data_IF_266132090815
#
_entry.id   IF_266132090815
#
_cell.length_a   1.000
_cell.length_b   1.000
_cell.length_c   1.000
_cell.angle_alpha   90.00
_cell.angle_beta   90.00
_cell.angle_gamma   90.00
#
_symmetry.space_group_name_H-M   'P 1'
#
loop_
_entity.id
_entity.type
_entity.pdbx_description
1 polymer ?
#
# COMPACT_ATOMS: atom_id res chain seq x y z
N UNK A 1 -29.89 -41.92 44.81
CA UNK A 1 -31.10 -41.44 46.14
C UNK A 1 -31.94 -40.12 45.06
N UNK A 2 -32.87 -40.20 45.23
CA UNK A 2 -33.89 -39.46 44.86
C UNK A 2 -33.58 -38.60 45.78
N UNK A 3 -34.61 -37.31 44.95
CA UNK A 3 -35.78 -36.04 45.15
C UNK A 3 -35.64 -35.15 44.24
N UNK A 4 -36.64 -35.05 43.47
CA UNK A 4 -37.69 -34.27 43.29
C UNK A 4 -38.29 -32.73 43.50
N UNK A 5 -38.03 -32.19 42.97
CA UNK A 5 -39.21 -31.10 43.25
C UNK A 5 -39.13 -29.56 43.25
N UNK A 6 -39.64 -28.79 42.60
CA UNK A 6 -40.94 -28.18 41.99
C UNK A 6 -41.16 -26.96 41.19
N UNK A 7 -42.49 -26.77 40.37
CA UNK A 7 -42.46 -25.87 39.57
C UNK A 7 -43.18 -24.82 40.28
N UNK A 8 -42.80 -23.71 39.90
CA UNK A 8 -43.80 -22.11 39.90
C UNK A 8 -43.87 -21.14 39.06
N UNK A 9 -44.99 -21.50 38.14
CA UNK A 9 -45.59 -20.81 37.14
C UNK A 9 -46.03 -19.35 37.61
N UNK A 10 -45.51 -18.17 37.43
CA UNK A 10 -46.44 -16.86 37.00
C UNK A 10 -46.70 -16.40 35.93
N UNK A 11 -47.71 -16.20 35.33
CA UNK A 11 -48.17 -15.58 34.14
C UNK A 11 -48.83 -14.21 34.92
N UNK A 12 -48.33 -13.17 34.42
CA UNK A 12 -49.08 -11.61 34.06
C UNK A 12 -49.01 -11.45 32.51
N UNK A 13 -50.12 -10.82 32.44
CA UNK A 13 -50.70 -10.21 30.73
C UNK A 13 -50.51 -9.23 30.81
N UNK A 14 -50.99 -7.98 30.22
CA UNK A 14 -50.06 -7.16 29.34
C UNK A 14 -50.99 -5.39 29.53
N UNK A 15 -50.39 -4.75 29.56
CA UNK A 15 -51.19 -3.31 29.94
C UNK A 15 -50.57 -2.25 28.35
N UNK A 16 -51.45 -2.37 27.75
CA UNK A 16 -50.94 -1.05 25.94
C UNK A 16 -51.71 0.24 26.65
N UNK A 17 -51.06 0.75 26.61
CA UNK A 17 -51.19 2.52 27.07
C UNK A 17 -50.25 3.50 25.87
N UNK A 18 -50.86 3.82 24.60
CA UNK A 18 -50.98 4.60 23.70
C UNK A 18 -50.83 6.11 23.90
N UNK A 19 -49.73 7.00 24.00
CA UNK A 19 -50.13 8.24 24.14
C UNK A 19 -49.05 9.11 23.04
N UNK A 20 -49.83 9.62 22.15
CA UNK A 20 -49.19 10.68 21.88
C UNK A 20 -49.03 12.01 22.07
N UNK A 21 -48.14 12.58 21.97
CA UNK A 21 -47.98 13.95 22.34
C UNK A 21 -47.01 14.72 21.47
N UNK A 22 -47.09 15.67 20.57
CA UNK A 22 -46.13 16.80 19.64
C UNK A 22 -45.70 17.37 20.56
N UNK A 23 -44.43 17.89 20.32
CA UNK A 23 -43.76 18.94 21.38
C UNK A 23 -42.48 19.46 20.80
N UNK A 24 -42.06 20.36 20.14
CA UNK A 24 -41.44 20.62 19.45
C UNK A 24 -40.01 21.16 20.37
N UNK A 25 -38.46 20.91 20.34
CA UNK A 25 -37.75 21.51 20.77
C UNK A 25 -36.38 21.43 19.91
N UNK A 26 -35.64 22.30 19.43
CA UNK A 26 -34.55 22.32 18.84
C UNK A 26 -33.25 21.97 19.82
N UNK A 27 -32.19 21.06 19.24
CA UNK A 27 -31.43 20.55 20.05
C UNK A 27 -30.29 20.60 19.03
N UNK A 28 -29.26 21.23 19.00
CA UNK A 28 -28.53 21.13 17.92
C UNK A 28 -27.53 19.95 18.52
N UNK A 29 -27.49 18.48 17.63
CA UNK A 29 -27.08 17.32 18.17
C UNK A 29 -26.14 17.39 16.66
N UNK A 30 -24.90 17.98 16.89
CA UNK A 30 -23.70 17.51 16.18
C UNK A 30 -23.41 16.17 16.21
N UNK A 31 -23.95 15.16 15.58
CA UNK A 31 -23.81 14.07 14.91
C UNK A 31 -22.47 13.90 14.02
N UNK A 32 -21.22 13.89 15.20
CA UNK A 32 -20.87 13.13 13.97
C UNK A 32 -20.97 12.06 12.90
N UNK A 33 -21.37 12.22 11.53
CA UNK A 33 -21.61 11.35 10.50
C UNK A 33 -20.54 10.52 10.50
N UNK A 34 -20.66 9.08 10.85
CA UNK A 34 -19.94 7.99 10.51
C UNK A 34 -19.73 8.02 9.13
N UNK A 35 -19.22 7.11 8.30
CA UNK A 35 -19.00 7.37 7.06
C UNK A 35 -19.99 6.11 6.66
N UNK A 36 -21.64 6.56 5.77
CA UNK A 36 -22.09 5.94 5.51
C UNK A 36 -22.28 4.47 5.03
N UNK A 37 -22.79 3.64 5.84
CA UNK A 37 -22.86 1.97 4.88
C UNK A 37 -23.41 1.76 4.18
N UNK A 38 -22.91 2.37 2.91
CA UNK A 38 -23.14 2.90 1.34
C UNK A 38 -22.26 2.43 0.74
N UNK A 39 -21.48 0.98 1.08
CA UNK A 39 -20.12 0.70 0.24
C UNK A 39 -20.47 0.46 -0.90
N UNK A 40 -19.40 0.28 -2.31
CA UNK A 40 -19.42 -0.51 -2.95
C UNK A 40 -20.29 -1.85 -3.30
N UNK A 41 -20.11 -2.65 -2.36
CA UNK A 41 -20.88 -4.23 -2.08
C UNK A 41 -22.38 -3.81 -1.56
N UNK A 42 -22.83 -2.42 -1.37
CA UNK A 42 -24.02 -2.36 -0.83
C UNK A 42 -25.19 -2.20 -2.41
N UNK A 43 -24.61 -1.85 -3.38
CA UNK A 43 -25.03 -1.89 -5.10
C UNK A 43 -25.57 -3.07 -5.38
N UNK A 44 -25.53 -2.96 -6.40
CA UNK A 44 -25.78 -4.04 -7.59
C UNK A 44 -24.12 -4.88 -8.06
N UNK A 45 -23.02 -5.19 -7.26
CA UNK A 45 -21.65 -5.59 -8.14
C UNK A 45 -21.80 -6.89 -9.13
N UNK A 46 -20.27 -6.73 -9.76
CA UNK A 46 -20.58 -7.25 -11.09
C UNK A 46 -19.43 -7.92 -10.86
N UNK A 47 -18.86 -8.96 -11.47
CA UNK A 47 -17.86 -9.64 -11.70
C UNK A 47 -16.76 -9.56 -10.93
N UNK A 48 -15.40 -9.53 -10.25
CA UNK A 48 -14.46 -9.86 -9.44
C UNK A 48 -15.50 -9.28 -8.20
N UNK A 49 -16.08 -7.96 -8.11
CA UNK A 49 -16.40 -7.19 -7.00
C UNK A 49 -17.13 -7.86 -6.58
N UNK A 50 -18.11 -8.77 -7.32
CA UNK A 50 -19.70 -9.42 -6.81
C UNK A 50 -18.71 -10.41 -5.95
N UNK A 51 -17.82 -10.92 -6.22
CA UNK A 51 -16.82 -12.04 -5.63
C UNK A 51 -16.30 -11.65 -4.41
N UNK A 52 -15.83 -10.79 -4.30
CA UNK A 52 -15.33 -9.61 -3.21
C UNK A 52 -16.14 -9.80 -2.29
N UNK A 53 -17.44 -9.40 -2.31
CA UNK A 53 -18.91 -9.05 -1.79
C UNK A 53 -19.60 -9.82 -1.15
N UNK A 54 -19.57 -11.19 -1.74
CA UNK A 54 -20.16 -12.41 -1.62
C UNK A 54 -19.29 -13.15 -0.44
N UNK A 55 -18.03 -13.15 -0.57
CA UNK A 55 -16.78 -13.50 0.25
C UNK A 55 -16.16 -13.05 1.77
N UNK A 56 -16.71 -11.40 1.17
CA UNK A 56 -16.95 -10.79 2.51
C UNK A 56 -15.91 -10.41 2.74
N UNK A 57 -14.69 -10.64 1.74
CA UNK A 57 -12.93 -10.72 2.04
C UNK A 57 -12.60 -10.15 0.94
N UNK A 58 -11.39 -9.19 0.83
CA UNK A 58 -10.21 -8.54 -0.66
C UNK A 58 -9.32 -9.33 0.09
N UNK A 59 -8.72 -9.93 -0.95
CA UNK A 59 -7.24 -10.93 -0.97
C UNK A 59 -6.25 -10.07 -1.53
N UNK A 60 -5.55 -9.50 -0.68
CA UNK A 60 -4.50 -8.01 -1.30
C UNK A 60 -2.96 -8.79 -1.40
N UNK A 61 -2.53 -8.79 -2.41
CA UNK A 61 -0.94 -8.91 -1.99
C UNK A 61 -0.06 -7.81 -1.71
N UNK A 62 0.74 -8.11 -1.01
CA UNK A 62 1.85 -7.39 -0.24
C UNK A 62 3.17 -7.32 -0.45
N UNK A 63 4.00 -6.93 0.22
CA UNK A 63 5.61 -7.25 0.38
C UNK A 63 5.63 -7.54 1.99
N UNK A 64 6.13 -8.61 3.07
CA UNK A 64 5.93 -8.47 4.46
C UNK A 64 8.13 -7.73 4.52
N UNK A 65 8.89 -7.45 3.59
CA UNK A 65 9.92 -7.11 3.77
C UNK A 65 10.08 -5.69 3.00
N UNK A 66 9.49 -4.93 3.37
CA UNK A 66 9.55 -3.21 2.52
C UNK A 66 9.13 -2.26 3.65
N UNK A 67 9.15 -2.01 5.00
CA UNK A 67 9.51 -1.32 6.48
C UNK A 67 9.51 0.39 5.51
N UNK A 68 9.01 1.27 5.65
CA UNK A 68 7.95 1.45 6.33
C UNK A 68 6.92 1.09 5.74
N UNK A 69 6.41 0.81 4.55
CA UNK A 69 5.16 0.63 3.75
C UNK A 69 4.82 -0.63 4.16
N UNK A 70 5.58 -1.80 4.57
CA UNK A 70 4.62 -2.80 4.55
C UNK A 70 5.70 -3.93 5.09
N UNK A 71 5.25 -4.23 6.03
CA UNK A 71 6.59 -5.45 7.09
C UNK A 71 5.66 -6.24 7.77
N UNK A 72 6.39 -7.67 7.87
CA UNK A 72 5.44 -8.39 9.04
C UNK A 72 6.34 -8.68 9.78
N UNK A 73 4.90 -8.00 10.90
CA UNK A 73 5.38 -8.73 12.68
C UNK A 73 5.78 -10.20 13.02
N UNK A 74 6.80 -10.51 12.89
CA UNK A 74 7.10 -11.75 13.49
C UNK A 74 6.92 -12.44 14.98
N UNK A 75 6.54 -11.35 15.52
CA UNK A 75 6.14 -11.57 17.02
C UNK A 75 4.81 -11.79 16.90
N UNK A 76 3.42 -10.79 16.46
CA UNK A 76 2.40 -11.02 16.36
C UNK A 76 1.17 -11.75 15.41
N UNK A 77 2.26 -11.71 14.18
CA UNK A 77 1.77 -12.04 12.93
C UNK A 77 1.57 -11.35 12.02
N UNK A 78 0.85 -10.22 12.77
CA UNK A 78 0.31 -9.41 11.72
C UNK A 78 1.34 -8.68 10.98
N UNK A 79 0.24 -7.84 10.04
CA UNK A 79 1.28 -6.94 9.01
C UNK A 79 1.23 -5.74 9.41
N UNK A 80 2.09 -4.91 9.18
CA UNK A 80 2.05 -3.23 9.68
C UNK A 80 2.51 -2.88 8.61
N UNK A 81 2.16 -1.51 8.16
CA UNK A 81 2.99 -0.13 7.28
C UNK A 81 1.84 0.62 6.43
N UNK A 82 2.16 1.93 6.05
CA UNK A 82 1.54 2.43 5.26
C UNK A 82 0.44 1.74 4.31
N UNK A 83 1.43 0.85 2.93
CA UNK A 83 0.25 0.28 2.55
C UNK A 83 -0.61 -0.56 3.10
N UNK A 84 -0.45 -1.16 4.28
CA UNK A 84 -1.25 -2.24 5.07
C UNK A 84 -2.27 -1.52 5.79
N UNK A 85 -2.35 -0.30 5.99
CA UNK A 85 -3.45 0.86 6.42
C UNK A 85 -4.05 1.38 5.92
N UNK A 86 -3.38 1.59 4.06
CA UNK A 86 -4.45 1.96 2.59
C UNK A 86 -5.33 0.57 2.15
N UNK A 87 -4.69 -0.50 1.99
CA UNK A 87 -5.38 -1.58 1.81
C UNK A 87 -6.83 -1.90 2.89
N UNK A 88 -6.31 -1.66 4.44
CA UNK A 88 -7.57 -2.06 5.12
C UNK A 88 -8.50 -1.23 5.34
N UNK A 89 -7.90 0.26 4.88
CA UNK A 89 -9.30 1.45 4.89
C UNK A 89 -9.82 1.04 3.57
N UNK A 90 -9.26 0.65 2.45
CA UNK A 90 -10.14 -0.01 1.14
C UNK A 90 -10.96 -1.19 1.32
N UNK A 91 -10.56 -2.26 2.18
CA UNK A 91 -11.41 -3.05 2.51
C UNK A 91 -12.45 -2.84 3.45
N UNK A 92 -12.22 -2.10 4.23
CA UNK A 92 -13.33 -1.10 5.55
C UNK A 92 -14.69 -0.12 4.62
N UNK A 93 -14.02 0.51 3.53
CA UNK A 93 -15.04 1.00 2.47
C UNK A 93 -15.57 0.21 1.46
N UNK A 94 -15.13 -1.01 1.39
CA UNK A 94 -16.13 -1.83 0.12
C UNK A 94 -17.13 -2.25 1.65
N UNK A 95 -16.59 -2.48 2.54
CA UNK A 95 -17.70 -3.52 3.45
C UNK A 95 -17.09 -5.00 3.52
N UNK A 96 -15.73 -5.27 3.52
CA UNK A 96 -15.08 -6.50 3.67
C UNK A 96 -14.04 -6.48 4.27
N UNK A 97 -13.28 -7.78 4.82
CA UNK A 97 -12.55 -8.20 5.45
C UNK A 97 -11.05 -8.23 4.67
N UNK A 98 -9.65 -8.02 5.33
CA UNK A 98 -8.87 -8.02 4.34
C UNK A 98 -8.25 -9.44 4.72
N UNK A 99 -7.70 -10.36 3.75
CA UNK A 99 -6.48 -11.72 4.06
C UNK A 99 -5.62 -10.85 3.00
N UNK A 100 -4.46 -11.27 3.54
CA UNK A 100 -2.71 -11.38 2.88
C UNK A 100 -2.27 -12.22 2.31
N UNK A 101 -1.74 -12.07 0.91
CA UNK A 101 -0.78 -12.51 0.00
C UNK A 101 0.80 -11.95 0.20
N UNK A 102 1.57 -13.12 0.15
CA UNK A 102 2.73 -12.68 -0.23
C UNK A 102 3.87 -13.12 -1.32
N UNK A 103 3.33 -12.94 -2.44
CA UNK A 103 4.19 -13.38 -3.86
C UNK A 103 5.56 -12.58 -4.01
N UNK A 104 6.25 -13.48 -5.04
CA UNK A 104 7.49 -12.64 -4.99
C UNK A 104 6.77 -11.65 -5.85
N UNK A 105 7.77 -10.97 -6.47
CA UNK A 105 7.57 -9.35 -6.88
C UNK A 105 7.38 -9.70 -8.50
N UNK A 106 7.99 -10.50 -9.14
CA UNK A 106 8.32 -10.84 -10.87
C UNK A 106 7.21 -11.34 -10.70
N UNK A 107 6.20 -12.66 -9.63
CA UNK A 107 4.48 -12.73 -10.08
C UNK A 107 3.62 -11.85 -10.14
N UNK A 108 4.30 -10.92 -9.18
CA UNK A 108 2.86 -9.63 -9.01
C UNK A 108 2.91 -8.95 -9.88
N UNK A 109 4.58 -8.67 -10.80
CA UNK A 109 4.29 -7.29 -11.82
C UNK A 109 3.81 -8.44 -13.40
N UNK A 110 4.21 -9.25 -13.78
CA UNK A 110 3.53 -10.37 -14.31
C UNK A 110 2.13 -10.18 -14.72
N UNK A 111 1.15 -9.89 -13.98
CA UNK A 111 -0.15 -10.62 -14.29
C UNK A 111 -0.24 -11.60 -14.13
N UNK A 112 -1.67 -12.00 -14.34
CA UNK A 112 -1.89 -13.64 -14.77
C UNK A 112 -2.14 -13.97 -12.93
N UNK A 113 -2.60 -13.88 -12.43
CA UNK A 113 -2.62 -13.81 -11.10
C UNK A 113 -3.42 -14.95 -10.75
N UNK A 114 -4.44 -16.05 -11.44
CA UNK A 114 -5.55 -16.87 -11.83
C UNK A 114 -6.10 -17.12 -10.96
N UNK A 115 -6.33 -15.60 -10.03
CA UNK A 115 -7.33 -15.76 -8.91
C UNK A 115 -6.77 -16.10 -7.40
N UNK A 116 -5.40 -15.83 -7.57
CA UNK A 116 -4.85 -16.12 -5.83
C UNK A 116 -5.18 -15.12 -4.68
N UNK A 117 -4.66 -13.86 -5.48
CA UNK A 117 -5.62 -12.53 -4.69
C UNK A 117 -6.15 -11.63 -5.61
N UNK A 118 -7.02 -10.82 -5.18
CA UNK A 118 -7.64 -9.90 -5.69
C UNK A 118 -7.21 -8.55 -6.32
N UNK A 119 -6.06 -8.05 -5.37
CA UNK A 119 -5.50 -7.02 -6.04
C UNK A 119 -4.30 -6.87 -5.02
N UNK A 120 -2.97 -5.55 -5.45
CA UNK A 120 -2.26 -5.52 -5.15
C UNK A 120 -1.77 -3.97 -4.41
N UNK A 121 -1.82 -4.37 -3.15
CA UNK A 121 -1.15 -2.92 -3.04
C UNK A 121 0.47 -3.44 -1.75
N UNK A 122 1.31 -2.92 -2.70
CA UNK A 122 2.56 -2.97 -1.99
C UNK A 122 3.31 -1.63 -2.84
N UNK A 123 3.76 -0.57 -2.91
CA UNK A 123 3.66 0.58 -3.51
C UNK A 123 4.44 0.34 -5.40
N UNK A 124 3.22 -0.34 -5.84
CA UNK A 124 3.72 -0.60 -7.54
C UNK A 124 3.58 1.10 -8.06
N UNK A 125 4.66 1.47 -8.77
CA UNK A 125 4.75 1.95 -9.78
C UNK A 125 3.57 1.59 -11.17
N UNK A 126 3.15 2.68 -11.78
CA UNK A 126 2.28 2.28 -12.52
C UNK A 126 2.67 2.45 -13.91
N UNK A 127 4.38 1.87 -14.26
CA UNK A 127 4.53 1.57 -15.46
C UNK A 127 4.53 1.60 -16.56
N UNK A 128 4.95 1.91 -18.08
CA UNK A 128 3.92 1.43 -19.23
C UNK A 128 4.01 -0.28 -19.46
N UNK A 129 4.80 -1.14 -19.11
CA UNK A 129 4.92 -2.36 -19.20
C UNK A 129 4.20 -2.90 -18.34
N UNK A 130 3.98 -2.36 -16.80
CA UNK A 130 3.17 -2.83 -15.66
C UNK A 130 1.74 -2.98 -16.87
N UNK A 131 1.36 -1.45 -16.89
CA UNK A 131 -0.16 -1.07 -17.28
C UNK A 131 -1.00 -1.78 -18.68
N UNK A 132 0.25 -2.66 -19.40
CA UNK A 132 -0.21 -3.32 -20.46
C UNK A 132 -0.89 -5.09 -20.20
N UNK A 133 -0.46 -5.01 -18.42
CA UNK A 133 -0.99 -6.38 -17.81
C UNK A 133 -2.19 -6.30 -16.37
N UNK A 134 -1.89 -4.78 -16.12
CA UNK A 134 -2.62 -4.65 -14.72
C UNK A 134 -3.68 -3.07 -15.00
N UNK A 135 -4.55 -3.04 -14.32
CA UNK A 135 -4.76 -1.94 -14.09
C UNK A 135 -4.82 -1.25 -12.88
N UNK A 136 -4.59 0.20 -12.96
CA UNK A 136 -3.67 1.21 -11.70
C UNK A 136 -4.98 2.13 -11.23
N UNK A 137 -5.38 1.98 -10.16
CA UNK A 137 -6.06 3.34 -9.35
C UNK A 137 -5.08 4.75 -9.71
N UNK A 138 -6.02 5.99 -9.40
CA UNK A 138 -4.75 6.64 -9.16
C UNK A 138 -3.69 6.69 -8.06
N UNK A 139 -2.77 7.65 -8.37
CA UNK A 139 -2.01 7.29 -7.25
C UNK A 139 -2.31 7.91 -5.97
N UNK A 140 -1.66 7.00 -4.83
CA UNK A 140 -2.28 6.96 -3.18
C UNK A 140 -1.26 7.71 -2.57
N UNK A 141 -0.44 7.65 -3.26
CA UNK A 141 1.37 7.98 -2.43
C UNK A 141 2.27 8.46 -3.66
N UNK A 142 3.16 9.33 -3.48
CA UNK A 142 4.42 10.27 -4.29
C UNK A 142 5.57 9.58 -3.43
N UNK A 143 6.73 8.85 -4.09
CA UNK A 143 7.96 8.59 -3.41
C UNK A 143 8.79 8.67 -3.48
N UNK A 144 10.26 9.61 -3.33
CA UNK A 144 11.04 10.22 -4.08
C UNK A 144 12.23 9.21 -4.04
N UNK A 145 12.81 8.84 -4.93
CA UNK A 145 13.88 7.62 -5.25
C UNK A 145 14.77 8.33 -5.01
N UNK A 146 15.90 7.84 -3.85
CA UNK A 146 17.26 8.54 -3.42
C UNK A 146 18.56 7.20 -3.55
N UNK A 147 19.62 7.57 -3.93
CA UNK A 147 20.73 7.51 -3.87
C UNK A 147 21.22 6.97 -2.21
N UNK A 148 21.94 6.27 -1.50
CA UNK A 148 22.28 5.45 -0.17
C UNK A 148 23.80 5.14 -0.62
N UNK A 149 24.52 5.79 0.36
CA UNK A 149 25.87 5.13 0.52
C UNK A 149 26.38 4.71 1.60
N UNK A 150 27.59 4.36 2.25
CA UNK A 150 28.05 3.54 4.05
C UNK A 150 28.04 5.50 4.04
N UNK A 151 27.55 5.19 5.57
CA UNK A 151 27.94 6.82 6.36
C UNK A 151 29.21 7.66 6.11
N UNK A 152 30.10 6.56 6.10
CA UNK A 152 31.25 7.02 6.37
C UNK A 152 32.06 7.94 4.77
N UNK A 153 31.41 7.42 3.85
CA UNK A 153 31.39 7.61 2.22
C UNK A 153 31.70 9.45 2.10
N UNK A 154 32.21 9.75 1.84
CA UNK A 154 32.59 11.38 1.97
C UNK A 154 32.84 11.75 0.09
N UNK A 155 33.10 10.98 -0.52
CA UNK A 155 33.35 10.53 -1.72
C UNK A 155 32.49 10.97 -2.89
N UNK A 156 31.02 10.05 -2.44
CA UNK A 156 30.16 10.78 -3.81
C UNK A 156 29.48 12.04 -3.16
N UNK A 157 29.95 12.93 -3.99
CA UNK A 157 29.07 14.41 -4.43
C UNK A 157 28.25 14.42 -5.54
N UNK A 158 28.79 14.09 -6.12
CA UNK A 158 27.79 14.22 -7.73
C UNK A 158 27.77 12.85 -8.49
N UNK A 159 26.27 12.75 -8.38
CA UNK A 159 25.73 11.52 -8.66
C UNK A 159 25.88 11.05 -9.94
N UNK A 160 26.40 11.54 -11.15
CA UNK A 160 26.08 11.81 -12.28
C UNK A 160 28.11 11.44 -12.50
N UNK A 161 28.83 11.74 -12.06
CA UNK A 161 30.10 11.22 -11.73
C UNK A 161 31.06 10.54 -11.04
N UNK A 162 30.35 10.50 -9.71
CA UNK A 162 30.97 9.94 -8.59
C UNK A 162 30.26 7.97 -8.63
N UNK A 163 29.70 7.87 -9.08
CA UNK A 163 28.74 6.70 -9.21
C UNK A 163 29.59 6.11 -10.95
N UNK A 164 30.16 6.48 -11.47
CA UNK A 164 30.90 5.88 -12.78
C UNK A 164 31.13 4.49 -12.26
N UNK A 165 31.09 3.37 -12.76
CA UNK A 165 31.52 2.21 -12.98
C UNK A 165 31.16 1.10 -10.85
N UNK A 166 30.14 2.16 -10.36
CA UNK A 166 30.19 1.59 -9.18
C UNK A 166 29.24 0.55 -8.77
N UNK A 167 28.97 -0.26 -8.17
CA UNK A 167 27.96 -1.64 -7.74
C UNK A 167 27.19 -1.06 -7.02
N UNK A 168 25.63 -0.84 -7.80
CA UNK A 168 24.71 -0.35 -7.46
C UNK A 168 23.60 -1.20 -6.99
N UNK A 169 23.62 -1.71 -5.31
CA UNK A 169 22.22 -2.29 -5.00
C UNK A 169 20.43 -2.30 -5.57
N UNK A 170 19.60 -2.93 -6.04
CA UNK A 170 18.36 -2.24 -6.19
C UNK A 170 17.49 -3.70 -6.14
N UNK A 171 16.29 -3.37 -5.86
CA UNK A 171 15.23 -4.57 -6.07
C UNK A 171 15.12 -5.06 -7.57
N UNK A 172 15.47 -6.23 -7.71
CA UNK A 172 14.89 -7.04 -9.18
C UNK A 172 13.56 -6.28 -9.62
N UNK A 173 13.88 -5.95 -10.60
CA UNK A 173 11.97 -5.88 -11.46
C UNK A 173 11.76 -4.72 -10.99
N UNK A 174 12.79 -3.95 -9.75
CA UNK A 174 11.80 -2.85 -9.77
C UNK A 174 11.68 -1.45 -10.88
N UNK A 175 11.52 -0.44 -10.48
CA UNK A 175 11.92 0.87 -10.90
C UNK A 175 13.14 1.34 -11.05
N UNK A 176 13.56 1.20 -9.70
CA UNK A 176 15.15 1.91 -9.65
C UNK A 176 16.27 0.68 -10.43
N UNK A 177 16.05 -0.53 -11.21
CA UNK A 177 16.57 -1.64 -11.75
C UNK A 177 16.46 -0.71 -13.07
N UNK A 178 14.91 -0.46 -13.44
CA UNK A 178 15.03 0.15 -14.84
C UNK A 178 15.11 1.33 -14.93
N UNK A 179 15.52 2.55 -13.94
CA UNK A 179 16.16 3.56 -13.94
C UNK A 179 17.45 3.36 -14.37
N UNK A 180 18.23 2.71 -13.64
CA UNK A 180 19.75 2.48 -14.08
C UNK A 180 19.64 2.00 -15.34
N UNK A 181 19.37 1.01 -16.04
CA UNK A 181 19.33 -0.10 -16.73
C UNK A 181 18.47 1.20 -18.19
N UNK A 182 18.06 2.82 -17.54
CA UNK A 182 17.50 3.68 -18.69
C UNK A 182 16.35 3.10 -19.54
N UNK A 183 15.34 2.37 -18.48
CA UNK A 183 14.74 1.65 -19.71
C UNK A 183 13.45 2.11 -18.50
N UNK A 184 13.30 2.99 -17.55
CA UNK A 184 12.08 3.40 -16.98
C UNK A 184 11.60 4.21 -17.74
N UNK A 185 10.09 4.11 -17.73
CA UNK A 185 9.20 4.64 -18.78
C UNK A 185 7.45 4.61 -17.67
N UNK A 186 7.29 5.80 -17.32
CA UNK A 186 5.59 6.51 -17.02
C UNK A 186 5.29 6.97 -17.88
N UNK A 187 4.03 6.89 -17.95
CA UNK A 187 3.31 8.04 -18.94
C UNK A 187 3.27 9.19 -17.99
N UNK A 188 3.74 10.46 -18.94
CA UNK A 188 3.37 11.60 -18.34
C UNK A 188 4.83 12.20 -17.49
N UNK A 189 5.34 11.09 -17.44
CA UNK A 189 7.22 11.77 -17.09
C UNK A 189 8.11 11.64 -17.91
N UNK A 190 8.93 12.17 -17.53
CA UNK A 190 10.28 12.16 -18.09
C UNK A 190 11.28 12.49 -17.00
N UNK A 191 12.59 11.12 -17.44
CA UNK A 191 13.55 10.72 -16.56
C UNK A 191 14.86 11.34 -16.56
N UNK A 192 15.58 12.03 -16.11
CA UNK A 192 17.15 12.35 -16.16
C UNK A 192 17.75 11.29 -15.41
N UNK A 193 17.88 10.27 -16.48
CA UNK A 193 18.99 9.22 -16.41
C UNK A 193 20.91 9.65 -15.61
N UNK A 194 20.55 10.37 -14.30
CA UNK A 194 22.16 10.77 -14.12
C UNK A 194 23.30 10.22 -14.00
N UNK A 195 23.00 8.91 -13.75
CA UNK A 195 23.78 7.90 -13.32
C UNK A 195 24.00 7.07 -14.96
N UNK A 196 25.11 7.24 -15.62
CA UNK A 196 25.64 6.93 -16.58
C UNK A 196 26.32 5.36 -16.75
N UNK A 197 27.19 5.08 -16.00
CA UNK A 197 27.30 3.43 -16.23
C UNK A 197 27.89 2.98 -14.63
N UNK A 198 27.19 2.20 -14.12
CA UNK A 198 26.73 1.53 -12.81
C UNK A 198 26.69 0.12 -13.11
N UNK A 199 27.31 -0.90 -12.48
CA UNK A 199 27.05 -1.99 -12.76
C UNK A 199 26.03 -2.30 -11.40
N UNK A 200 24.69 -3.03 -12.20
CA UNK A 200 23.61 -2.85 -11.26
C UNK A 200 23.80 -4.64 -10.74
N UNK A 201 23.42 -4.54 -9.00
CA UNK A 201 23.07 -5.64 -8.35
C UNK A 201 22.16 -5.47 -7.96
N UNK A 202 21.01 -7.21 -8.53
CA UNK A 202 19.33 -7.26 -8.02
C UNK A 202 19.60 -7.67 -7.06
N UNK A 203 18.27 -7.49 -5.89
CA UNK A 203 18.27 -8.37 -4.86
C UNK A 203 16.80 -8.44 -4.92
N UNK A 204 16.53 -9.23 -3.83
CA UNK A 204 15.00 -9.74 -4.02
C UNK A 204 14.17 -9.06 -2.59
N UNK A 205 14.38 -8.13 -1.96
CA UNK A 205 14.05 -6.65 -1.22
C UNK A 205 15.27 -5.46 -0.76
N UNK A 206 15.11 -4.51 -1.18
CA UNK A 206 15.52 -3.02 -0.59
C UNK A 206 16.73 -3.28 0.69
N UNK A 207 15.17 -4.09 1.30
CA UNK A 207 16.12 -4.73 2.88
C UNK A 207 17.21 -5.22 2.76
N UNK A 208 17.17 -6.19 1.70
CA UNK A 208 18.67 -7.12 1.41
C UNK A 208 19.98 -6.12 0.94
N UNK A 209 19.34 -5.16 -0.16
CA UNK A 209 20.53 -4.33 -0.35
C UNK A 209 20.59 -3.41 0.60
N UNK A 210 20.44 -3.01 1.44
CA UNK A 210 20.46 -2.36 2.18
C UNK A 210 21.52 -2.96 3.18
N UNK A 211 21.25 -4.12 3.87
CA UNK A 211 22.41 -4.64 3.97
C UNK A 211 23.76 -5.02 3.58
N UNK A 212 24.12 -5.16 2.42
CA UNK A 212 25.05 -5.54 1.70
C UNK A 212 25.65 -4.52 1.00
N UNK A 213 25.37 -3.06 1.32
CA UNK A 213 25.36 -2.05 1.46
C UNK A 213 26.58 -1.33 3.03
N UNK A 214 25.35 -1.44 3.91
CA UNK A 214 26.03 -1.70 5.36
C UNK A 214 27.09 -2.28 5.56
N UNK A 215 27.61 -3.51 4.55
CA UNK A 215 28.97 -5.01 4.71
C UNK A 215 29.31 -4.33 4.17
N UNK A 216 29.30 -2.98 3.28
CA UNK A 216 30.21 -2.82 1.86
C UNK A 216 30.46 -3.92 0.69
N UNK A 217 29.42 -4.49 0.46
CA UNK A 217 29.68 -5.62 -0.60
C UNK A 217 28.72 -4.75 -2.15
N UNK A 218 28.16 -3.61 -1.94
CA UNK A 218 27.86 -2.82 -3.16
C UNK A 218 28.15 -1.52 -2.69
N UNK A 219 28.43 -0.56 -3.26
CA UNK A 219 29.09 0.63 -3.39
C UNK A 219 27.83 1.87 -2.54
N UNK A 220 26.70 1.88 -3.50
CA UNK A 220 25.39 2.45 -3.57
C UNK A 220 24.30 1.41 -3.56
N UNK A 221 23.31 2.32 -2.88
CA UNK A 221 21.95 1.49 -3.27
C UNK A 221 20.32 2.91 -3.51
N UNK A 222 19.90 2.01 -4.46
CA UNK A 222 18.79 3.30 -4.77
C UNK A 222 17.73 2.48 -3.91
N UNK A 223 16.67 3.02 -3.49
CA UNK A 223 15.51 2.85 -2.77
C UNK A 223 14.24 3.94 -2.48
N UNK A 224 13.25 4.05 -2.16
CA UNK A 224 12.68 5.33 -1.30
C UNK A 224 13.19 5.62 -0.85
N UNK A 225 12.99 7.37 -0.62
CA UNK A 225 13.42 7.72 0.40
C UNK A 225 12.97 7.55 1.85
N UNK A 226 11.40 6.79 2.37
CA UNK A 226 11.05 6.42 3.63
C UNK A 226 11.70 5.52 4.11
N UNK A 227 12.17 4.16 2.87
CA UNK A 227 12.79 3.02 3.38
C UNK A 227 14.51 3.46 3.72
N UNK A 228 14.81 4.24 2.66
CA UNK A 228 16.45 4.66 3.39
C UNK A 228 16.29 5.60 4.91
N UNK A 229 15.65 6.31 4.92
CA UNK A 229 15.26 6.71 6.15
C UNK A 229 14.65 6.04 7.24
N UNK A 230 14.12 5.35 6.96
CA UNK A 230 13.77 4.30 8.20
C UNK A 230 14.95 3.35 9.06
N UNK A 231 15.65 2.85 7.59
CA UNK A 231 16.79 1.89 8.12
C UNK A 231 17.83 2.92 8.51
N UNK A 232 18.46 4.50 8.53
CA UNK A 232 19.41 5.23 9.10
C UNK A 232 18.84 5.37 10.25
N UNK A 233 17.25 5.52 10.68
CA UNK A 233 16.77 5.55 12.44
C UNK A 233 16.71 4.75 12.97
N UNK A 234 17.34 3.18 12.47
CA UNK A 234 17.15 1.91 12.88
C UNK A 234 18.54 1.94 13.74
N UNK A 235 19.36 3.15 13.33
CA UNK A 235 20.89 3.34 13.65
C UNK A 235 22.04 2.68 12.26
N UNK A 236 21.56 1.90 11.54
CA UNK A 236 22.51 1.49 10.10
C UNK A 236 23.27 2.59 9.88
N UNK A 237 24.82 2.10 9.64
CA UNK A 237 25.69 2.64 9.30
C UNK A 237 25.83 3.64 7.51
N UNK A 238 24.56 3.62 6.93
CA UNK A 238 24.23 4.25 5.89
C UNK A 238 23.62 6.03 5.92
N UNK A 239 23.89 6.27 5.00
CA UNK A 239 23.43 7.77 4.87
C UNK A 239 22.94 8.18 3.53
N UNK A 240 21.87 9.38 3.12
CA UNK A 240 21.31 9.40 1.81
C UNK A 240 22.46 10.75 1.15
N UNK A 241 22.32 10.58 0.19
CA UNK A 241 23.72 11.49 -0.65
C UNK A 241 22.87 12.31 -1.80
N UNK A 242 22.91 13.52 -2.19
CA UNK A 242 22.37 14.22 -3.70
C UNK A 242 20.86 14.69 -3.55
N UNK A 243 20.46 14.92 -4.66
CA UNK A 243 18.95 15.35 -4.93
C UNK A 243 18.33 13.91 -4.93
N UNK A 244 17.17 13.53 -4.71
CA UNK A 244 16.09 12.51 -5.41
C UNK A 244 16.52 12.52 -6.71
N UNK A 245 16.52 10.69 -7.23
CA UNK A 245 16.86 10.56 -8.56
C UNK A 245 15.35 10.88 -9.55
N UNK A 246 14.44 10.38 -8.80
CA UNK A 246 13.21 10.39 -9.64
C UNK A 246 12.11 10.67 -8.35
N UNK A 247 10.85 10.67 -8.57
CA UNK A 247 9.39 10.54 -8.16
C UNK A 247 8.76 9.77 -8.63
N UNK A 248 7.92 8.77 -7.56
CA UNK A 248 7.68 7.34 -7.81
C UNK A 248 6.23 7.86 -7.32
N UNK A 249 4.89 7.42 -8.80
CA UNK A 249 3.56 7.72 -8.33
C UNK A 249 3.45 6.13 -7.66
N UNK A 250 2.48 5.75 -7.04
CA UNK A 250 2.54 4.61 -6.13
C UNK A 250 0.89 4.39 -6.38
N UNK A 251 0.34 3.16 -7.12
CA UNK A 251 -1.04 2.69 -7.05
C UNK A 251 -1.32 1.40 -6.60
N UNK A 252 -2.64 1.27 -6.58
CA UNK A 252 -3.22 0.36 -6.28
C UNK A 252 -3.24 -0.51 -7.31
N UNK A 253 -3.00 -2.27 -8.00
CA UNK A 253 -3.04 -3.14 -9.09
C UNK A 253 -4.47 -3.75 -9.08
N UNK A 254 -4.48 -4.15 -10.21
CA UNK A 254 -5.35 -5.61 -10.80
C UNK A 254 -5.05 -6.65 -11.68
N UNK A 255 -5.41 -7.59 -11.71
CA UNK A 255 -5.13 -8.30 -12.75
C UNK A 255 -6.20 -7.91 -14.12
N UNK A 256 -5.56 -7.72 -15.67
CA UNK A 256 -6.74 -7.65 -16.42
C UNK A 256 -6.82 -9.18 -17.03
N UNK A 257 -5.93 -9.95 -16.85
CA UNK A 257 -6.24 -11.02 -17.15
C UNK A 257 -7.56 -12.09 -16.21
N UNK A 258 -7.83 -11.50 -15.17
CA UNK A 258 -8.69 -12.35 -14.39
C UNK A 258 -10.06 -12.37 -14.75
N UNK A 259 -10.52 -13.63 -14.48
CA UNK A 259 -11.75 -14.46 -14.37
C UNK A 259 -12.54 -14.58 -13.30
N UNK A 260 -13.94 -14.01 -12.96
CA UNK A 260 -14.27 -12.81 -13.62
C UNK A 260 -13.14 -11.55 -13.61
N UNK A 261 -13.53 -10.78 -14.27
CA UNK A 261 -12.86 -9.54 -15.02
C UNK A 261 -12.56 -8.59 -13.15
N UNK A 262 -11.74 -7.89 -13.32
CA UNK A 262 -10.87 -7.31 -11.86
C UNK A 262 -11.58 -6.09 -12.24
N UNK A 263 -12.08 -5.64 -13.75
CA UNK A 263 -12.70 -3.98 -14.01
C UNK A 263 -13.40 -3.11 -12.80
N UNK A 264 -14.56 -4.23 -12.43
CA UNK A 264 -15.60 -3.65 -11.66
C UNK A 264 -14.64 -3.09 -10.44
N UNK A 265 -13.76 -4.10 -9.59
CA UNK A 265 -13.40 -3.99 -8.52
C UNK A 265 -12.06 -3.13 -8.69
N UNK A 266 -11.52 -2.83 -9.73
CA UNK A 266 -10.69 -1.62 -10.08
C UNK A 266 -11.35 -0.43 -9.80
N UNK A 267 -12.64 -0.28 -10.79
CA UNK A 267 -13.51 1.28 -10.69
C UNK A 267 -13.27 1.32 -9.25
N UNK A 268 -14.31 0.82 -8.48
CA UNK A 268 -15.02 0.95 -6.88
C UNK A 268 -13.56 1.11 -6.44
N UNK A 269 -12.40 0.49 -6.62
CA UNK A 269 -11.19 0.88 -5.66
C UNK A 269 -10.89 2.19 -6.06
N UNK A 270 -10.49 2.77 -7.44
CA UNK A 270 -9.86 3.64 -8.11
C UNK A 270 -10.80 5.50 -7.30
N UNK A 271 -12.74 4.74 -7.12
CA UNK A 271 -13.37 5.84 -6.83
C UNK A 271 -13.35 6.09 -4.90
N UNK A 272 -12.75 4.98 -4.37
CA UNK A 272 -12.23 4.92 -3.12
C UNK A 272 -11.11 5.52 -2.54
N UNK A 273 -10.16 5.25 -3.72
CA UNK A 273 -8.72 6.04 -3.79
C UNK A 273 -9.04 7.50 -3.37
N UNK A 274 -10.08 8.03 -4.24
CA UNK A 274 -10.30 9.51 -5.21
C UNK A 274 -10.56 10.35 -3.38
N UNK A 275 -11.73 9.43 -3.10
CA UNK A 275 -12.16 10.03 -1.79
C UNK A 275 -11.59 10.04 -0.47
N UNK A 276 -10.30 8.98 -0.25
CA UNK A 276 -9.53 9.18 0.86
C UNK A 276 -8.52 10.37 0.30
N UNK A 277 -8.06 10.50 -0.64
CA UNK A 277 -7.40 11.98 -1.12
C UNK A 277 -8.62 13.27 -0.83
N UNK A 278 -9.94 13.03 -1.13
CA UNK A 278 -10.44 14.04 -0.80
C UNK A 278 -11.28 14.71 0.92
N UNK A 279 -10.95 13.22 0.99
CA UNK A 279 -11.12 13.58 2.93
C UNK A 279 -10.16 13.14 3.99
N UNK A 280 -9.29 13.34 3.18
CA UNK A 280 -7.52 13.67 4.21
C UNK A 280 -7.32 12.29 4.26
N UNK A 281 -7.55 11.54 4.44
CA UNK A 281 -7.56 10.11 4.88
C UNK A 281 -5.94 9.37 4.92
N UNK A 282 -5.62 9.67 3.22
CA UNK A 282 -4.22 8.89 2.63
C UNK A 282 -3.19 10.22 3.39
N UNK A 283 -3.60 11.60 3.63
CA UNK A 283 -2.66 12.63 3.94
C UNK A 283 -2.76 12.32 5.79
N UNK A 284 -3.43 11.92 6.86
CA UNK A 284 -3.56 11.84 7.72
C UNK A 284 -2.68 10.46 8.35
N UNK A 285 -2.79 9.13 6.73
CA UNK A 285 -1.69 7.93 7.38
C UNK A 285 -0.47 8.23 6.75
N UNK A 286 -0.12 9.07 5.71
CA UNK A 286 1.17 9.57 5.15
C UNK A 286 1.79 10.15 6.44
N UNK A 287 1.42 11.30 7.19
CA UNK A 287 1.77 12.13 8.30
C UNK A 287 2.03 10.84 9.39
N UNK A 288 1.09 10.25 9.84
CA UNK A 288 1.67 9.27 10.46
C UNK A 288 2.75 7.98 10.93
N UNK A 289 3.05 7.76 9.48
CA UNK A 289 4.37 6.88 8.74
C UNK A 289 5.60 7.59 8.55
N UNK A 290 5.41 8.70 8.02
CA UNK A 290 6.19 9.04 7.79
C UNK A 290 6.72 10.73 8.30
N UNK A 291 5.84 11.24 8.63
CA UNK A 291 6.05 12.32 9.69
C UNK A 291 6.01 13.55 8.21
N UNK A 292 5.38 13.36 6.99
CA UNK A 292 4.67 14.24 5.92
C UNK A 292 4.36 13.53 5.42
N UNK A 293 3.19 14.55 4.84
CA UNK A 293 2.28 14.37 3.12
C UNK A 293 2.88 13.99 2.07
N UNK A 294 2.77 12.78 1.77
CA UNK A 294 3.69 12.33 0.35
C UNK A 294 2.37 11.93 -0.49
N UNK A 295 1.17 12.34 -0.70
CA UNK A 295 0.17 11.86 -1.03
C UNK A 295 -0.16 12.87 -2.63
N UNK A 296 0.90 13.20 -2.43
CA UNK A 296 0.00 14.77 -3.59
C UNK A 296 1.70 15.34 -4.25
N UNK A 297 1.48 15.18 -5.71
CA UNK A 297 2.67 15.54 -6.26
C UNK A 297 3.25 17.25 -5.96
N UNK A 298 4.14 17.08 -5.23
CA UNK A 298 4.79 18.78 -5.20
C UNK A 298 5.27 18.90 -7.04
#
# INVERSE_FOLDING_TARGET
MRIRSSLAAVLVAPLVLTLAACGGGDDDDDGASGPSSEGACAGEPADLLAEVCEEGVLTVSTDPAYPPQSKLNEQTGDYEGFDIDVATEIANRLGVDVAWETPAWDVITAGSWNGRWDTTVGSMTPTNDRQEVLYFTEPYNYVPAVVVVQADNDDVTDLSTDLDGATIGVCSGCTYEQFLNKELNIEGYTFDFVIDDAEVSGYDTDTTALQDLANGRVDAVITSVTTAQGYIDEGNPVKIVGDPVFNEPLSVGFDKSSDPSSESLWEAVDEIVAEMHEDGTLSDMAEEWYGLDTTTQE
#
